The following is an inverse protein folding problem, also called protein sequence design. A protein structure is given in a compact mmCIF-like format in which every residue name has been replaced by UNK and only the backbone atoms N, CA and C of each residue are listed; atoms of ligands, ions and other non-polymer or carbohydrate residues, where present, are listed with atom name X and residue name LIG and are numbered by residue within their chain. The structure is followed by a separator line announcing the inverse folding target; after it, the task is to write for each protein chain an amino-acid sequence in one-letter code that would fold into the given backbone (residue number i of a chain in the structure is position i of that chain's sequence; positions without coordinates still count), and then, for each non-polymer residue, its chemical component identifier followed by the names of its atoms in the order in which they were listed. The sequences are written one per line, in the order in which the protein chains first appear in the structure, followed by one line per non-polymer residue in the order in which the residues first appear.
data_IF_807217721955
#
_entry.id   IF_807217721955
#
_cell.length_a   1.000
_cell.length_b   1.000
_cell.length_c   1.000
_cell.angle_alpha   90.00
_cell.angle_beta   90.00
_cell.angle_gamma   90.00
#
_symmetry.space_group_name_H-M   'P 1'
#
loop_
_entity.id
_entity.type
_entity.pdbx_description
1 polymer ?
#
# COMPACT_ATOMS: atom_id res chain seq x y z
N UNK A 1 13.42 -9.47 25.11
CA UNK A 1 12.60 -8.35 24.83
C UNK A 1 11.49 -9.36 23.94
N UNK A 2 10.62 -8.76 23.85
CA UNK A 2 9.29 -9.41 22.53
C UNK A 2 9.54 -8.64 21.56
N UNK A 3 9.67 -9.32 20.12
CA UNK A 3 9.52 -8.48 18.84
C UNK A 3 8.04 -7.77 19.01
N UNK A 4 8.11 -7.08 19.03
CA UNK A 4 5.99 -6.57 18.68
C UNK A 4 6.16 -7.19 17.50
N UNK A 5 4.87 -7.59 17.33
CA UNK A 5 4.36 -8.02 16.15
C UNK A 5 3.38 -6.87 15.26
N UNK A 6 4.04 -6.57 13.99
CA UNK A 6 3.58 -5.45 13.79
C UNK A 6 2.41 -5.73 13.13
N UNK A 7 1.68 -4.39 13.75
CA UNK A 7 0.13 -3.87 13.53
C UNK A 7 -0.10 -3.57 11.81
N UNK A 8 1.02 -3.13 11.65
CA UNK A 8 0.95 -1.78 10.32
C UNK A 8 0.00 -2.60 9.35
N UNK A 9 -1.00 -2.55 8.82
CA UNK A 9 -1.41 -3.23 7.32
C UNK A 9 -0.68 -2.51 5.99
N UNK A 10 -0.79 -1.47 6.07
CA UNK A 10 -0.14 -0.58 4.46
C UNK A 10 1.31 -0.25 4.89
N UNK A 11 2.47 -0.24 3.81
CA UNK A 11 3.01 0.43 4.18
C UNK A 11 2.97 1.48 2.88
N UNK A 12 3.50 3.02 3.00
CA UNK A 12 3.30 3.96 2.23
C UNK A 12 5.22 4.39 1.66
N UNK A 13 4.84 5.20 0.26
CA UNK A 13 6.24 5.25 -0.11
C UNK A 13 5.75 6.19 -1.45
N UNK A 14 6.77 7.56 -1.12
CA UNK A 14 6.85 8.80 -2.12
C UNK A 14 6.89 9.65 -1.28
N UNK A 15 7.19 10.60 -2.30
CA UNK A 15 7.39 11.88 -1.81
C UNK A 15 9.02 12.10 -0.79
N UNK A 16 10.08 10.99 -1.04
CA UNK A 16 11.34 10.51 -0.75
C UNK A 16 10.95 9.65 0.82
N UNK A 17 9.85 9.20 1.26
CA UNK A 17 9.58 8.76 2.31
C UNK A 17 9.24 7.55 2.13
N UNK A 18 9.47 6.69 3.04
CA UNK A 18 8.67 5.47 2.80
C UNK A 18 8.68 4.63 4.20
N UNK A 19 7.73 3.91 4.31
CA UNK A 19 7.86 3.47 5.48
C UNK A 19 8.42 1.55 5.76
N UNK A 20 8.97 1.33 4.69
CA UNK A 20 9.55 -0.03 4.74
C UNK A 20 10.81 0.52 3.79
N UNK A 21 11.55 -0.95 3.35
CA UNK A 21 12.98 -0.62 2.99
C UNK A 21 13.09 -1.96 2.27
N UNK A 22 14.53 -2.05 1.52
CA UNK A 22 14.64 -3.32 0.89
C UNK A 22 14.87 -4.79 1.60
N UNK A 23 14.92 -4.67 3.33
CA UNK A 23 15.16 -5.73 4.08
C UNK A 23 13.66 -6.32 4.16
N UNK A 24 12.93 -5.64 3.90
CA UNK A 24 11.07 -6.15 3.98
C UNK A 24 10.49 -6.87 3.18
N UNK A 25 11.08 -7.40 2.25
CA UNK A 25 10.64 -8.34 1.25
C UNK A 25 9.36 -9.78 1.88
N UNK A 26 10.07 -10.20 2.59
CA UNK A 26 8.72 -11.35 3.50
C UNK A 26 7.03 -9.99 3.58
N UNK A 27 7.67 -9.00 3.84
CA UNK A 27 6.36 -8.75 4.51
C UNK A 27 5.77 -7.75 3.42
N UNK A 28 6.88 -7.18 2.58
CA UNK A 28 6.17 -5.87 1.33
C UNK A 28 5.95 -6.65 -0.13
N UNK A 29 6.53 -8.34 0.12
CA UNK A 29 6.78 -8.44 -1.62
C UNK A 29 7.82 -8.31 -2.49
N UNK A 30 8.52 -8.46 -3.07
CA UNK A 30 9.68 -8.17 -3.66
C UNK A 30 9.66 -6.62 -4.44
N UNK A 31 8.12 -6.54 -5.46
CA UNK A 31 8.18 -5.41 -5.70
C UNK A 31 7.82 -4.01 -4.93
N UNK A 32 7.37 -4.56 -3.81
CA UNK A 32 6.98 -3.41 -2.66
C UNK A 32 8.14 -3.17 -2.25
N UNK A 33 9.04 -3.66 -1.54
CA UNK A 33 9.90 -3.74 -0.98
C UNK A 33 11.44 -3.08 -2.04
N UNK A 34 10.91 -3.40 -3.01
CA UNK A 34 12.13 -2.56 -4.16
C UNK A 34 11.33 -0.95 -4.44
N UNK A 35 10.63 -0.80 -4.31
CA UNK A 35 9.83 0.54 -4.12
C UNK A 35 9.72 1.67 -3.33
N UNK A 36 9.82 1.16 -2.45
CA UNK A 36 10.10 1.32 -0.74
C UNK A 36 11.31 1.70 -0.79
N UNK A 37 12.24 0.95 -1.13
CA UNK A 37 14.38 1.34 -1.11
C UNK A 37 14.13 2.51 -2.12
N UNK A 38 14.00 2.13 -3.41
CA UNK A 38 14.02 3.13 -4.39
C UNK A 38 13.24 4.56 -3.75
N UNK A 39 12.21 4.54 -3.45
CA UNK A 39 11.75 5.86 -2.81
C UNK A 39 12.93 6.57 -2.07
N UNK A 40 13.35 5.87 -0.81
CA UNK A 40 14.14 5.96 0.43
C UNK A 40 15.91 6.60 -0.49
N UNK A 41 15.91 6.18 -2.00
CA UNK A 41 17.42 6.50 -2.07
C UNK A 41 17.17 7.69 -3.44
N UNK A 42 15.69 8.42 -2.77
CA UNK A 42 15.74 9.54 -3.68
C UNK A 42 15.20 9.59 -5.14
N UNK A 43 15.18 8.26 -5.66
CA UNK A 43 14.31 8.22 -7.13
C UNK A 43 12.61 8.40 -7.52
N UNK A 44 12.92 9.21 -8.53
CA UNK A 44 11.59 9.71 -8.18
C UNK A 44 10.37 8.59 -9.20
N UNK A 45 10.00 7.83 -7.98
CA UNK A 45 8.99 7.21 -7.65
C UNK A 45 7.44 7.54 -7.45
N UNK A 46 6.53 7.22 -8.48
CA UNK A 46 5.04 7.58 -7.86
C UNK A 46 4.60 7.35 -6.76
N UNK A 47 4.02 7.49 -6.02
CA UNK A 47 3.36 7.92 -4.75
C UNK A 47 2.69 6.48 -4.73
N UNK A 48 2.41 5.60 -3.34
CA UNK A 48 1.95 4.68 -3.43
C UNK A 48 1.90 3.84 -1.80
N UNK A 49 1.56 2.54 -2.23
CA UNK A 49 1.42 1.79 -0.85
C UNK A 49 1.18 0.37 -1.19
N UNK A 50 2.29 -0.19 -0.29
CA UNK A 50 1.78 -2.29 -0.51
C UNK A 50 0.86 -1.80 0.81
N UNK A 51 0.06 -3.47 0.62
CA UNK A 51 -0.73 -3.93 1.88
C UNK A 51 0.36 -5.53 1.93
N UNK A 52 0.45 -5.35 3.51
CA UNK A 52 1.22 -6.40 3.87
C UNK A 52 1.03 -8.18 3.30
N UNK A 53 2.18 -8.65 2.87
CA UNK A 53 1.74 -10.12 2.69
C UNK A 53 0.82 -10.60 3.64
N UNK A 54 0.94 -10.50 5.11
CA UNK A 54 -0.21 -10.57 6.15
C UNK A 54 -1.47 -10.61 6.01
N UNK A 55 -2.00 -9.19 5.41
CA UNK A 55 -3.04 -8.72 5.27
C UNK A 55 -3.19 -9.93 4.37
N UNK A 56 -2.80 -10.04 3.26
CA UNK A 56 -3.19 -10.58 1.80
C UNK A 56 -3.50 -12.14 2.17
N UNK A 57 -2.71 -12.50 2.96
CA UNK A 57 -3.16 -13.90 3.99
C UNK A 57 -4.04 -14.35 4.18
N UNK A 58 -4.08 -13.44 5.28
CA UNK A 58 -5.98 -13.04 6.30
C UNK A 58 -7.06 -12.89 5.59
N UNK A 59 -6.80 -12.07 4.05
CA UNK A 59 -8.01 -12.48 3.27
C UNK A 59 -8.20 -12.93 2.65
N UNK A 60 -7.44 -14.30 2.35
CA UNK A 60 -7.79 -15.16 1.46
C UNK A 60 -7.80 -16.15 2.79
N UNK A 61 -7.48 -16.55 4.19
CA UNK A 61 -7.76 -17.09 5.08
C UNK A 61 -9.67 -17.18 5.26
N UNK A 62 -10.06 -16.39 5.03
CA UNK A 62 -11.06 -15.76 5.42
C UNK A 62 -12.16 -15.90 4.38
N UNK A 63 -11.62 -16.70 3.29
CA UNK A 63 -12.37 -17.12 1.65
C UNK A 63 -12.53 -15.38 1.16
N UNK A 64 -11.60 -14.92 1.27
CA UNK A 64 -11.58 -13.80 0.13
C UNK A 64 -12.66 -12.69 0.37
N UNK A 65 -13.72 -12.70 0.84
CA UNK A 65 -15.17 -12.12 0.26
C UNK A 65 -14.96 -10.51 1.43
N UNK A 66 -14.32 -10.90 2.46
CA UNK A 66 -14.12 -9.68 3.84
C UNK A 66 -12.83 -9.15 3.90
N UNK A 67 -12.98 -8.11 3.74
CA UNK A 67 -11.23 -7.21 4.27
C UNK A 67 -10.96 -7.50 5.50
N UNK A 68 -9.51 -7.79 6.09
CA UNK A 68 -9.26 -7.90 7.53
C UNK A 68 -9.69 -6.86 8.15
N UNK A 69 -9.75 -6.81 9.63
CA UNK A 69 -10.41 -5.54 10.25
C UNK A 69 -9.27 -4.49 10.19
N UNK A 70 -9.79 -3.15 9.88
CA UNK A 70 -9.27 -2.13 9.64
C UNK A 70 -8.27 -2.00 8.55
N UNK A 71 -8.10 -3.31 7.54
CA UNK A 71 -7.37 -2.60 6.09
C UNK A 71 -8.04 -1.82 5.33
N UNK A 72 -9.24 -1.48 5.10
CA UNK A 72 -10.23 -0.62 4.04
C UNK A 72 -9.76 0.99 5.24
N UNK A 73 -9.82 0.85 6.46
CA UNK A 73 -9.25 2.46 6.38
C UNK A 73 -7.96 2.99 6.03
N UNK A 74 -7.09 1.56 6.81
CA UNK A 74 -5.93 1.82 6.23
C UNK A 74 -5.16 2.47 5.27
N UNK A 75 -6.08 1.62 3.79
CA UNK A 75 -5.57 1.85 2.34
C UNK A 75 -6.38 3.34 2.02
N UNK A 76 -7.67 3.83 2.76
CA UNK A 76 -8.24 5.26 2.64
C UNK A 76 -7.22 6.34 3.16
N UNK A 77 -6.62 5.71 4.13
CA UNK A 77 -5.44 7.03 4.83
C UNK A 77 -4.76 7.22 3.90
N UNK A 78 -3.87 5.94 3.60
CA UNK A 78 -2.50 6.19 2.58
C UNK A 78 -2.95 6.46 0.76
N UNK A 79 -4.43 6.27 0.38
CA UNK A 79 -4.88 7.00 -0.28
C UNK A 79 -4.62 8.73 -0.51
N UNK A 80 -5.34 8.96 1.18
CA UNK A 80 -5.28 10.64 1.15
C UNK A 80 -4.02 10.98 1.01
N UNK A 81 -2.98 10.38 1.27
CA UNK A 81 -1.63 10.66 1.63
C UNK A 81 -1.37 10.97 -0.02
N UNK A 82 -1.38 9.88 -0.83
CA UNK A 82 -1.22 9.63 -2.49
C UNK A 82 -1.77 10.85 -2.90
N UNK A 83 -3.27 11.70 -2.67
CA UNK A 83 -3.46 12.38 -3.10
C UNK A 83 -2.93 13.76 -2.89
N UNK A 84 -2.97 14.04 -1.59
CA UNK A 84 -1.95 15.36 -0.83
C UNK A 84 -0.52 15.36 -1.58
N UNK A 85 0.24 14.17 -2.19
CA UNK A 85 1.07 14.91 -2.62
C UNK A 85 0.79 14.72 -3.89
N UNK A 86 0.10 14.49 -4.83
CA UNK A 86 -0.24 14.64 -6.12
C UNK A 86 -1.33 16.05 -6.62
N UNK A 87 -1.80 16.47 -4.97
CA UNK A 87 -2.33 17.81 -5.48
C UNK A 87 -3.66 17.61 -6.05
N UNK A 88 -4.00 16.41 -6.01
CA UNK A 88 -5.59 16.06 -6.41
C UNK A 88 -5.91 14.90 -5.90
N UNK A 89 -7.31 15.24 -5.86
CA UNK A 89 -8.16 13.68 -5.42
C UNK A 89 -8.52 12.88 -6.61
N UNK A 90 -8.61 11.67 -6.19
CA UNK A 90 -9.37 10.31 -7.19
C UNK A 90 -10.58 10.48 -6.91
N UNK A 91 -11.30 9.77 -7.85
CA UNK A 91 -12.83 10.21 -7.94
C UNK A 91 -13.43 8.72 -7.14
N UNK A 92 -14.62 9.12 -6.48
CA UNK A 92 -15.15 8.01 -5.49
C UNK A 92 -15.02 6.86 -5.65
N UNK A 93 -15.15 6.31 -7.25
CA UNK A 93 -14.92 5.14 -7.76
C UNK A 93 -13.31 4.79 -7.71
N UNK A 94 -12.76 5.33 -7.30
CA UNK A 94 -11.12 5.01 -7.40
C UNK A 94 -10.69 4.69 -5.88
N UNK A 95 -11.61 5.62 -5.39
CA UNK A 95 -11.24 5.33 -3.80
C UNK A 95 -11.91 4.31 -2.66
N UNK A 96 -13.12 3.58 -3.76
CA UNK A 96 -14.00 2.97 -3.15
C UNK A 96 -12.76 1.29 -3.47
N UNK A 97 -12.84 0.52 -1.96
CA UNK A 97 -11.64 -0.13 -1.80
C UNK A 97 -12.56 -1.50 -2.38
N UNK A 98 -13.06 -1.81 -3.33
CA UNK A 98 -13.83 -2.74 -3.77
C UNK A 98 -12.91 -3.84 -4.66
N UNK A 99 -12.02 -4.48 -4.27
CA UNK A 99 -11.21 -5.54 -4.91
C UNK A 99 -11.42 -6.45 -5.48
N UNK A 100 -11.76 -7.17 -6.95
CA UNK A 100 -12.26 -8.48 -7.18
C UNK A 100 -11.06 -9.63 -6.70
N UNK A 101 -10.06 -9.12 -6.23
CA UNK A 101 -9.08 -9.66 -6.06
C UNK A 101 -8.17 -8.47 -4.78
N UNK A 102 -7.74 -9.23 -4.00
CA UNK A 102 -6.55 -7.92 -3.40
C UNK A 102 -4.92 -7.78 -3.41
N UNK A 103 -4.91 -6.95 -4.38
CA UNK A 103 -3.60 -6.35 -4.81
C UNK A 103 -2.83 -6.01 -3.97
N UNK A 104 -0.92 -6.01 -3.79
CA UNK A 104 -0.53 -5.56 -3.14
C UNK A 104 0.15 -4.82 -3.00
N UNK A 105 0.22 -3.97 -4.36
CA UNK A 105 0.64 -2.95 -4.74
C UNK A 105 -0.05 -1.49 -4.97
N UNK A 106 -0.80 -0.46 -4.63
CA UNK A 106 -1.53 0.41 -5.20
C UNK A 106 -0.44 1.78 -5.16
N UNK A 107 -0.59 1.99 -6.48
CA UNK A 107 0.18 2.98 -6.86
C UNK A 107 0.01 3.98 -7.92
N UNK A 108 0.14 5.69 -7.46
CA UNK A 108 -0.51 6.70 -8.73
C UNK A 108 0.01 6.14 -9.66
N UNK A 109 -0.59 6.07 -10.84
CA UNK A 109 -0.09 5.64 -12.09
C UNK A 109 -0.62 7.03 -13.21
N UNK A 110 -1.29 7.57 -12.61
CA UNK A 110 -1.21 9.36 -13.57
C UNK A 110 -1.83 9.95 -12.07
N UNK A 111 -2.10 11.46 -12.29
CA UNK A 111 -2.65 12.12 -11.60
C UNK A 111 -4.22 11.83 -11.07
N UNK A 112 -4.57 10.98 -11.82
CA UNK A 112 -6.05 10.60 -11.38
C UNK A 112 -6.59 9.47 -11.74
N UNK A 113 -5.51 8.01 -11.77
CA UNK A 113 -5.85 6.71 -11.54
C UNK A 113 -4.80 6.20 -10.71
N UNK A 114 -5.12 5.10 -10.14
CA UNK A 114 -4.06 4.70 -9.22
C UNK A 114 -4.05 2.99 -9.97
N UNK A 115 -2.91 2.05 -10.12
CA UNK A 115 -2.24 1.17 -10.70
C UNK A 115 -2.80 0.23 -9.46
N UNK A 116 -3.07 -1.06 -9.88
CA UNK A 116 -2.97 -2.16 -8.55
C UNK A 116 -2.93 -3.09 -9.37
N UNK A 117 -1.34 -3.90 -8.50
CA UNK A 117 -0.54 -4.97 -8.88
C UNK A 117 -0.55 -5.86 -7.69
#
# INVERSE_FOLDING_TARGET
MNQPTTTQQVFFFGDGRADGDASMRNLLGGKGANLAEMTRLGMPVPPGFTISTEMCTAYYVQGGDDLPGGLEDACRGAIAQVEEILGRKFGDADTAVNFPTLPRVIQAHSKTKLSFN
#
